data_IF_180498142506
#
_entry.id   IF_180498142506
#
_cell.length_a   1.000
_cell.length_b   1.000
_cell.length_c   1.000
_cell.angle_alpha   90.00
_cell.angle_beta   90.00
_cell.angle_gamma   90.00
#
_symmetry.space_group_name_H-M   'P 1'
#
loop_
_entity.id
_entity.type
_entity.pdbx_description
1 polymer ?
#
# COMPACT_ATOMS: atom_id res chain seq x y z
N UNK A 1 -20.11 2.36 20.72
CA UNK A 1 -19.10 2.92 19.37
C UNK A 1 -17.68 2.81 20.61
N UNK A 2 -17.97 3.87 21.77
CA UNK A 2 -16.69 3.96 22.47
C UNK A 2 -15.57 3.01 22.75
N UNK A 3 -16.90 1.56 23.13
CA UNK A 3 -15.90 0.69 23.76
C UNK A 3 -15.06 -0.26 22.03
N UNK A 4 -15.89 -0.24 21.45
CA UNK A 4 -15.12 -1.17 20.13
C UNK A 4 -13.49 -0.25 19.69
N UNK A 5 -13.67 1.11 19.91
CA UNK A 5 -12.58 1.99 19.24
C UNK A 5 -11.17 1.48 20.37
N UNK A 6 -11.87 1.38 21.96
CA UNK A 6 -10.43 1.00 22.66
C UNK A 6 -10.39 0.00 22.48
N UNK A 7 -11.10 -1.46 22.90
CA UNK A 7 -10.42 -2.22 22.13
C UNK A 7 -9.52 -2.57 21.10
N UNK A 8 -9.67 -2.01 19.90
CA UNK A 8 -9.07 -1.91 18.41
C UNK A 8 -7.99 -0.93 19.01
N UNK A 9 -7.65 0.03 20.37
CA UNK A 9 -6.93 0.76 20.75
C UNK A 9 -5.95 -0.08 21.28
N UNK A 10 -6.55 -1.09 22.24
CA UNK A 10 -5.89 -1.33 23.15
C UNK A 10 -5.11 -3.07 22.59
N UNK A 11 -6.06 -3.20 21.51
CA UNK A 11 -5.67 -4.93 20.90
C UNK A 11 -4.39 -4.22 19.79
N UNK A 12 -3.91 -3.01 19.41
CA UNK A 12 -3.02 -2.53 18.68
C UNK A 12 -1.85 -2.39 19.08
N UNK A 13 -2.10 -1.65 20.58
CA UNK A 13 -1.33 -1.24 21.61
C UNK A 13 -0.50 -2.59 22.28
N UNK A 14 -1.08 -3.41 22.42
CA UNK A 14 -0.83 -5.05 22.86
C UNK A 14 -0.25 -5.48 22.25
N UNK A 15 0.01 -5.60 20.81
CA UNK A 15 0.22 -6.30 19.67
C UNK A 15 1.80 -5.75 19.53
N UNK A 16 1.70 -3.88 19.64
CA UNK A 16 2.64 -3.78 19.39
C UNK A 16 3.78 -3.93 20.92
N UNK A 17 3.15 -3.74 22.00
CA UNK A 17 4.21 -4.01 23.08
C UNK A 17 4.49 -5.74 23.35
N UNK A 18 4.28 -6.88 22.49
CA UNK A 18 4.76 -8.26 22.43
C UNK A 18 5.32 -8.11 21.48
N UNK A 19 5.71 -6.90 20.42
CA UNK A 19 6.45 -7.45 19.54
C UNK A 19 8.33 -6.92 20.01
N UNK A 20 7.87 -6.13 21.66
CA UNK A 20 9.90 -5.95 22.08
C UNK A 20 10.54 -6.82 22.68
N UNK A 21 10.35 -8.06 22.26
CA UNK A 21 11.30 -9.43 22.55
C UNK A 21 11.50 -9.83 21.28
N UNK A 22 10.90 -9.63 20.38
CA UNK A 22 11.33 -9.83 18.78
C UNK A 22 12.46 -8.77 17.86
N UNK A 23 11.83 -7.60 18.87
CA UNK A 23 13.00 -6.49 18.60
C UNK A 23 14.47 -6.42 19.25
N UNK A 24 14.76 -7.37 20.53
CA UNK A 24 15.59 -7.72 21.22
C UNK A 24 16.76 -8.89 20.74
N UNK A 25 16.58 -9.52 20.12
CA UNK A 25 17.07 -10.18 19.32
C UNK A 25 18.15 -10.74 18.29
N UNK A 26 18.45 -9.21 17.73
CA UNK A 26 18.73 -8.76 16.52
C UNK A 26 19.78 -7.74 16.70
N UNK A 27 21.39 -8.34 16.26
CA UNK A 27 21.91 -7.19 15.87
C UNK A 27 21.34 -5.62 15.00
N UNK A 28 21.59 -4.45 15.65
CA UNK A 28 20.64 -3.57 15.19
C UNK A 28 20.82 -3.08 13.71
N UNK A 29 21.75 -4.08 12.92
CA UNK A 29 22.25 -3.71 12.07
C UNK A 29 21.03 -4.53 10.59
N UNK A 30 20.19 -5.34 11.41
CA UNK A 30 19.23 -6.36 10.97
C UNK A 30 17.55 -5.98 11.21
N UNK A 31 17.62 -4.59 10.88
CA UNK A 31 16.17 -3.93 10.97
C UNK A 31 16.38 -4.09 9.10
N UNK A 32 16.12 -4.97 8.91
CA UNK A 32 15.92 -5.45 7.28
C UNK A 32 15.34 -4.38 7.05
N UNK A 33 16.04 -2.86 6.07
CA UNK A 33 15.55 -1.91 5.56
C UNK A 33 14.27 -2.05 4.32
N UNK A 34 14.47 -3.80 4.20
CA UNK A 34 13.76 -4.04 3.08
C UNK A 34 12.24 -4.19 3.56
N UNK A 35 11.92 -4.38 4.21
CA UNK A 35 10.68 -4.49 5.23
C UNK A 35 9.65 -3.28 5.19
N UNK A 36 10.60 -2.11 5.22
CA UNK A 36 10.12 -0.60 5.37
C UNK A 36 10.35 -0.39 3.93
N UNK A 37 10.93 -0.52 2.90
CA UNK A 37 11.01 -0.30 1.41
C UNK A 37 9.69 -0.77 1.37
N UNK A 38 9.37 -1.88 1.22
CA UNK A 38 8.19 -2.39 1.46
C UNK A 38 6.94 -2.08 1.40
N UNK A 39 6.86 -1.69 2.66
CA UNK A 39 5.88 -0.45 3.85
C UNK A 39 5.66 0.97 2.35
N UNK A 40 7.07 1.04 1.81
CA UNK A 40 6.60 2.59 1.69
C UNK A 40 6.42 2.30 0.13
N UNK A 41 6.35 1.26 -0.61
CA UNK A 41 6.20 1.08 -2.13
C UNK A 41 4.38 0.29 -2.15
N UNK A 42 4.24 -0.38 -1.08
CA UNK A 42 2.74 -0.45 -1.06
C UNK A 42 1.76 0.86 -0.83
N UNK A 43 2.15 1.53 -0.11
CA UNK A 43 1.58 2.53 0.36
C UNK A 43 1.11 3.37 -1.16
N UNK A 44 2.59 3.93 -1.30
CA UNK A 44 2.19 4.84 -2.89
C UNK A 44 2.06 4.09 -3.47
N UNK A 45 1.69 2.94 -3.87
CA UNK A 45 1.42 2.48 -5.12
C UNK A 45 -0.31 2.26 -4.82
N UNK A 46 -0.30 2.16 -3.53
CA UNK A 46 -1.86 2.17 -2.89
C UNK A 46 -2.60 3.28 -3.45
N UNK A 47 -1.74 4.27 -2.63
CA UNK A 47 -2.34 5.91 -3.17
C UNK A 47 -2.70 6.21 -4.37
N UNK A 48 -1.35 5.86 -5.65
CA UNK A 48 -1.65 6.60 -7.23
C UNK A 48 -2.81 5.32 -7.87
N UNK A 49 -2.81 4.28 -7.42
CA UNK A 49 -3.95 3.67 -8.03
C UNK A 49 -5.28 3.78 -7.76
N UNK A 50 -5.75 4.38 -5.75
CA UNK A 50 -6.71 4.56 -5.70
C UNK A 50 -7.16 6.40 -6.09
N UNK A 51 -6.49 7.12 -6.22
CA UNK A 51 -6.24 8.24 -6.99
C UNK A 51 -6.47 8.35 -8.04
N UNK A 52 -6.02 7.49 -9.20
CA UNK A 52 -6.33 7.14 -10.54
C UNK A 52 -7.49 6.35 -10.36
N UNK A 53 -7.92 5.28 -9.79
CA UNK A 53 -9.59 4.65 -10.22
C UNK A 53 -10.86 6.22 -10.10
N UNK A 54 -10.57 7.34 -8.54
CA UNK A 54 -11.17 7.84 -8.48
C UNK A 54 -11.69 8.83 -9.67
N UNK A 55 -10.80 9.59 -9.80
CA UNK A 55 -10.57 10.20 -11.04
C UNK A 55 -11.35 9.67 -12.21
N UNK A 56 -11.20 8.51 -12.70
CA UNK A 56 -11.73 8.03 -13.78
C UNK A 56 -12.76 7.98 -14.11
N UNK A 57 -13.10 6.95 -12.32
CA UNK A 57 -14.88 6.97 -11.94
C UNK A 57 -15.72 7.90 -11.93
N UNK A 58 -15.18 9.51 -11.43
CA UNK A 58 -16.01 10.77 -11.66
C UNK A 58 -15.79 10.98 -13.09
N UNK A 59 -15.27 10.93 -13.93
CA UNK A 59 -15.03 11.37 -14.98
C UNK A 59 -15.63 10.61 -15.89
N UNK A 60 -15.88 8.86 -15.73
CA UNK A 60 -16.75 8.17 -16.50
C UNK A 60 -18.42 8.51 -16.12
N UNK A 61 -18.40 9.11 -15.11
CA UNK A 61 -20.09 9.73 -14.31
C UNK A 61 -20.39 10.34 -15.03
N UNK A 62 -19.44 11.93 -15.63
CA UNK A 62 -19.73 13.06 -15.75
C UNK A 62 -19.48 13.19 -16.96
N UNK A 63 -19.39 11.85 -18.60
CA UNK A 63 -19.14 11.52 -19.37
C UNK A 63 -19.46 9.97 -19.89
N UNK A 64 -20.62 9.62 -19.25
CA UNK A 64 -21.20 8.62 -20.07
C UNK A 64 -20.95 7.91 -21.70
N UNK A 65 -20.72 8.99 -22.35
CA UNK A 65 -20.47 8.27 -23.66
C UNK A 65 -18.90 7.89 -24.03
N UNK A 66 -18.04 8.44 -23.37
CA UNK A 66 -16.64 8.36 -23.26
C UNK A 66 -15.96 7.34 -22.43
N UNK A 67 -16.66 6.65 -22.02
CA UNK A 67 -16.38 6.03 -20.31
C UNK A 67 -15.94 4.33 -20.80
N UNK A 68 -15.95 3.96 -21.64
CA UNK A 68 -15.40 2.67 -22.77
C UNK A 68 -14.13 3.62 -22.71
N UNK A 69 -13.67 4.39 -23.50
CA UNK A 69 -12.49 4.97 -23.78
C UNK A 69 -11.35 5.23 -22.01
N UNK A 70 -12.11 5.58 -21.16
CA UNK A 70 -11.50 6.34 -20.03
C UNK A 70 -11.39 4.91 -19.14
N UNK A 71 -11.88 4.02 -19.25
CA UNK A 71 -11.71 2.85 -18.32
C UNK A 71 -10.35 2.14 -19.85
N UNK A 72 -10.25 2.08 -20.57
CA UNK A 72 -9.48 1.39 -21.16
C UNK A 72 -8.14 2.16 -21.18
N UNK A 73 -7.62 3.44 -20.79
CA UNK A 73 -7.01 4.62 -20.24
C UNK A 73 -6.33 4.21 -18.89
N UNK A 74 -7.37 4.04 -18.26
CA UNK A 74 -7.04 3.82 -16.90
C UNK A 74 -6.06 2.30 -16.21
N UNK A 75 -7.25 1.78 -17.00
CA UNK A 75 -6.26 0.35 -17.23
C UNK A 75 -5.00 0.38 -17.75
N UNK A 76 -4.89 0.71 -18.93
CA UNK A 76 -3.23 1.37 -19.01
C UNK A 76 -2.34 1.54 -18.37
N UNK A 77 -2.61 2.58 -17.36
CA UNK A 77 -2.26 3.30 -16.22
C UNK A 77 -2.33 2.68 -14.84
N UNK A 78 -2.98 1.41 -14.75
CA UNK A 78 -3.34 0.68 -13.73
C UNK A 78 -1.66 -0.44 -13.64
N UNK A 79 -1.74 -0.79 -15.16
CA UNK A 79 -1.01 -2.02 -15.60
C UNK A 79 0.82 -1.08 -15.38
N UNK A 80 0.77 0.18 -15.72
CA UNK A 80 2.08 0.27 -15.91
C UNK A 80 2.57 0.78 -13.91
N UNK A 81 1.58 1.12 -13.30
CA UNK A 81 1.72 1.66 -11.71
C UNK A 81 2.25 -0.02 -11.02
N UNK A 82 1.27 -1.26 -11.45
CA UNK A 82 1.19 -2.11 -11.11
C UNK A 82 2.76 -3.09 -11.52
N UNK A 83 3.23 -2.77 -12.66
CA UNK A 83 4.21 -3.18 -13.00
C UNK A 83 5.55 -2.34 -12.56
N UNK A 84 5.68 -1.19 -12.49
CA UNK A 84 6.30 -0.40 -11.84
C UNK A 84 6.70 -1.02 -9.93
N UNK A 85 5.46 -1.47 -9.26
CA UNK A 85 5.33 -1.70 -8.26
C UNK A 85 5.41 -2.70 -7.72
N UNK A 86 5.42 -4.20 -8.70
CA UNK A 86 5.75 -5.32 -8.68
C UNK A 86 7.91 -5.16 -8.78
N UNK A 87 7.94 -4.52 -9.63
CA UNK A 87 9.42 -4.18 -9.82
C UNK A 87 10.13 -3.78 -8.55
N UNK A 88 9.79 -2.42 -8.08
CA UNK A 88 10.13 -1.67 -7.05
C UNK A 88 9.93 -3.07 -5.61
N UNK A 89 8.87 -4.12 -5.48
CA UNK A 89 8.57 -5.08 -4.56
C UNK A 89 10.02 -6.00 -4.13
N UNK A 90 10.24 -6.47 -5.92
CA UNK A 90 10.92 -7.03 -6.20
C UNK A 90 12.21 -6.83 -5.85
N UNK A 91 12.69 -5.91 -5.80
CA UNK A 91 14.23 -5.56 -5.46
C UNK A 91 14.37 -5.27 -3.63
N UNK A 92 13.10 -4.56 -2.82
CA UNK A 92 13.09 -4.73 -2.14
C UNK A 92 13.32 -6.03 -1.23
N UNK A 93 12.94 -7.17 -1.78
CA UNK A 93 13.24 -8.75 -1.03
C UNK A 93 13.84 -8.96 -1.18
N UNK A 94 14.60 -9.21 -2.82
CA UNK A 94 15.97 -9.56 -2.91
C UNK A 94 17.08 -8.93 -2.91
N UNK A 95 16.94 -7.55 -2.80
CA UNK A 95 17.57 -6.49 -2.85
C UNK A 95 18.96 -6.70 -1.59
N UNK A 96 20.19 -6.59 -1.84
CA UNK A 96 21.17 -6.59 -1.01
C UNK A 96 20.76 -5.97 0.64
#
# INVERSE_FOLDING_TARGET
MINFVKLSIVSVFALLALTAPAMAQSNVGDLKLNYIGIGLVVIGAGYGIGKLAASALESMARQPEVSGNIQTAMIIAAALIEGFTFFALVICWFGP
#
